data_IF_205789202021
#
_entry.id   IF_205789202021
#
_cell.length_a   1.000
_cell.length_b   1.000
_cell.length_c   1.000
_cell.angle_alpha   90.00
_cell.angle_beta   90.00
_cell.angle_gamma   90.00
#
_symmetry.space_group_name_H-M   'P 1'
#
loop_
_entity.id
_entity.type
_entity.pdbx_description
1 polymer ?
#
# COMPACT_ATOMS: atom_id res chain seq x y z
N UNK A 1 -11.15 13.51 -8.04
CA UNK A 1 -9.13 14.33 -8.92
C UNK A 1 -8.64 13.23 -9.71
N UNK A 2 -8.23 11.53 -9.46
CA UNK A 2 -7.91 11.34 -10.96
C UNK A 2 -8.77 10.86 -11.58
N UNK A 3 -10.15 10.76 -11.87
CA UNK A 3 -10.82 10.75 -12.96
C UNK A 3 -11.69 11.82 -13.15
N UNK A 4 -10.79 12.99 -12.93
CA UNK A 4 -11.64 14.16 -14.04
C UNK A 4 -11.48 14.17 -15.28
N UNK A 5 -11.99 14.58 -16.18
CA UNK A 5 -11.32 15.06 -17.74
C UNK A 5 -9.86 15.40 -17.82
N UNK A 6 -9.21 14.91 -18.41
CA UNK A 6 -8.03 15.54 -18.99
C UNK A 6 -7.82 15.11 -20.35
N UNK A 7 -6.81 16.18 -21.15
CA UNK A 7 -6.28 15.56 -22.68
C UNK A 7 -5.05 15.10 -22.36
N UNK A 8 -4.38 15.81 -21.27
CA UNK A 8 -3.27 15.57 -20.68
C UNK A 8 -2.85 15.51 -19.24
N UNK A 9 -1.30 14.51 -18.82
CA UNK A 9 -1.45 14.37 -17.06
C UNK A 9 -0.80 15.76 -16.53
N UNK A 10 -1.53 15.88 -15.59
CA UNK A 10 -0.87 17.21 -15.10
C UNK A 10 -0.27 16.76 -13.11
N UNK A 11 0.55 17.18 -12.67
CA UNK A 11 1.63 17.04 -11.46
C UNK A 11 0.27 16.32 -10.25
N UNK A 12 -0.84 17.36 -10.08
CA UNK A 12 -1.87 16.71 -9.45
C UNK A 12 -2.81 16.18 -9.36
N UNK A 13 -2.71 15.08 -10.70
CA UNK A 13 -3.04 13.86 -10.79
C UNK A 13 -2.40 12.89 -10.22
N UNK A 14 -0.79 12.91 -10.55
CA UNK A 14 -0.36 11.83 -10.52
C UNK A 14 -0.01 12.07 -8.55
N UNK A 15 0.45 13.07 -8.23
CA UNK A 15 0.07 13.06 -6.39
C UNK A 15 -0.94 12.47 -5.77
N UNK A 16 -2.11 12.59 -7.05
CA UNK A 16 -3.24 12.35 -6.30
C UNK A 16 -3.65 10.79 -6.30
N UNK A 17 -2.78 9.99 -7.34
CA UNK A 17 -3.27 9.12 -7.76
C UNK A 17 -1.76 8.10 -6.83
N UNK A 18 -0.62 8.67 -6.59
CA UNK A 18 0.30 8.04 -5.30
C UNK A 18 -0.72 8.21 -4.31
N UNK A 19 -1.21 8.67 -3.11
CA UNK A 19 -1.91 8.74 -2.56
C UNK A 19 -3.46 8.23 -1.84
N UNK A 20 -3.55 8.24 -3.49
CA UNK A 20 -5.23 7.35 -3.82
C UNK A 20 -4.39 5.46 -3.28
N UNK A 21 -3.33 5.16 -4.10
CA UNK A 21 -2.65 4.13 -3.67
C UNK A 21 -2.49 3.49 -2.30
N UNK A 22 -1.93 4.88 -1.49
CA UNK A 22 -1.21 4.37 -0.33
C UNK A 22 -2.40 4.31 0.83
N UNK A 23 -3.32 5.18 0.56
CA UNK A 23 -5.40 5.32 1.34
C UNK A 23 -5.99 4.08 1.26
N UNK A 24 -5.81 3.95 -0.25
CA UNK A 24 -6.17 2.20 -0.05
C UNK A 24 -6.15 1.54 0.14
N UNK A 25 -4.52 0.72 0.60
CA UNK A 25 -3.51 -0.15 1.17
C UNK A 25 -4.10 0.24 2.79
N UNK A 26 -4.24 1.68 3.02
CA UNK A 26 -4.65 1.83 4.65
C UNK A 26 -6.03 1.34 5.00
N UNK A 27 -6.99 2.06 4.24
CA UNK A 27 -8.25 1.56 4.50
C UNK A 27 -9.01 0.11 3.90
N UNK A 28 -8.65 -0.31 2.73
CA UNK A 28 -9.15 -1.58 2.25
C UNK A 28 -8.42 -2.62 2.26
N UNK A 29 -7.24 -2.40 2.69
CA UNK A 29 -6.07 -3.66 3.31
C UNK A 29 -6.06 -4.09 1.11
N UNK A 30 -6.17 -3.59 0.62
CA UNK A 30 -6.03 -4.11 -0.84
C UNK A 30 -6.22 -2.47 -1.93
N UNK A 31 -5.52 -3.02 -3.12
CA UNK A 31 -5.65 -1.73 -4.30
C UNK A 31 -6.16 -2.64 -5.25
N UNK A 32 -7.31 -1.57 -6.00
CA UNK A 32 -7.56 -2.05 -7.00
C UNK A 32 -6.82 -1.33 -8.29
N UNK A 33 -5.85 -2.14 -9.40
CA UNK A 33 -5.36 -1.29 -10.33
C UNK A 33 -5.97 -0.42 -10.96
N UNK A 34 -7.19 -1.14 -11.46
CA UNK A 34 -7.62 -0.34 -12.47
C UNK A 34 -8.75 0.98 -12.03
N UNK A 35 -8.40 2.08 -12.87
CA UNK A 35 -9.45 2.63 -12.71
C UNK A 35 -10.77 2.76 -13.19
N UNK A 36 -12.22 3.40 -12.96
CA UNK A 36 -13.22 3.23 -13.63
C UNK A 36 -13.10 3.54 -14.95
N UNK A 37 -13.86 2.77 -15.38
CA UNK A 37 -13.77 3.12 -16.99
C UNK A 37 -14.40 4.22 -17.67
N UNK A 38 -15.01 4.89 -17.07
CA UNK A 38 -15.32 6.63 -17.14
C UNK A 38 -14.06 7.61 -17.06
N UNK A 39 -12.75 7.09 -16.41
CA UNK A 39 -11.27 7.62 -16.10
C UNK A 39 -10.87 7.85 -17.73
N UNK A 40 -10.23 9.19 -17.81
CA UNK A 40 -9.61 9.27 -18.97
C UNK A 40 -8.42 8.14 -19.76
N UNK A 41 -8.54 7.97 -20.53
CA UNK A 41 -7.67 6.94 -21.45
C UNK A 41 -5.93 7.21 -21.33
N UNK A 42 -5.72 8.70 -21.04
CA UNK A 42 -4.77 9.56 -20.51
C UNK A 42 -4.49 9.11 -18.89
N UNK A 43 -5.33 8.99 -18.28
CA UNK A 43 -4.77 8.92 -16.93
C UNK A 43 -4.91 7.38 -16.93
N UNK A 44 -5.48 6.31 -17.54
CA UNK A 44 -5.39 5.19 -17.54
C UNK A 44 -3.93 4.37 -18.00
N UNK A 45 -3.59 5.02 -18.52
CA UNK A 45 -1.89 4.52 -19.65
C UNK A 45 -1.06 4.89 -18.86
N UNK A 46 -1.23 6.23 -18.56
CA UNK A 46 0.19 7.42 -17.44
C UNK A 46 0.42 6.92 -16.34
N UNK A 47 -0.73 7.15 -15.80
CA UNK A 47 -0.47 7.27 -14.07
C UNK A 47 -0.09 5.78 -13.33
N UNK A 48 -0.39 4.50 -14.36
CA UNK A 48 0.60 3.70 -13.23
C UNK A 48 1.77 3.72 -14.25
N UNK A 49 1.98 3.93 -15.15
CA UNK A 49 3.34 3.91 -15.50
C UNK A 49 4.29 4.94 -14.59
N UNK A 50 3.75 6.45 -14.08
CA UNK A 50 4.24 7.52 -13.65
C UNK A 50 4.45 7.26 -11.99
N UNK A 51 3.50 6.41 -11.47
CA UNK A 51 3.68 5.78 -9.78
C UNK A 51 4.06 4.42 -9.73
N UNK A 52 4.95 3.83 -10.57
CA UNK A 52 5.52 2.08 -10.98
C UNK A 52 5.98 2.14 -9.25
N UNK A 53 6.39 2.72 -8.45
CA UNK A 53 7.19 2.45 -7.28
C UNK A 53 5.96 2.49 -6.15
N UNK A 54 4.76 3.11 -6.36
CA UNK A 54 3.79 3.13 -5.44
C UNK A 54 2.86 1.89 -5.95
N UNK A 55 2.88 1.25 -7.49
CA UNK A 55 2.10 0.14 -7.60
C UNK A 55 2.83 -0.84 -6.81
N UNK A 56 4.30 -1.18 -7.14
CA UNK A 56 4.96 -2.54 -6.72
C UNK A 56 4.93 -2.36 -5.07
N UNK A 57 5.25 -1.45 -3.78
CA UNK A 57 4.52 -1.26 -2.83
C UNK A 57 2.75 -1.82 -2.29
N UNK A 58 2.21 -1.81 -3.52
CA UNK A 58 0.81 -2.22 -3.58
C UNK A 58 1.06 -3.58 -3.73
N UNK A 59 1.73 -4.15 -4.41
CA UNK A 59 2.07 -5.79 -4.80
C UNK A 59 2.86 -6.66 -3.80
N UNK A 60 4.07 -6.03 -2.86
CA UNK A 60 4.83 -6.40 -1.70
C UNK A 60 3.52 -6.43 -0.66
N UNK A 61 2.29 -5.71 -0.32
CA UNK A 61 1.47 -5.40 0.48
C UNK A 61 1.04 -6.27 0.38
N UNK A 62 0.66 -7.22 -0.92
CA UNK A 62 -0.18 -7.99 -1.17
C UNK A 62 0.12 -9.63 -0.71
N UNK A 63 1.58 -9.40 -0.68
CA UNK A 63 2.42 -10.78 -0.62
C UNK A 63 2.61 -11.04 1.37
N UNK A 64 1.92 -10.29 2.46
CA UNK A 64 1.80 -10.33 3.49
C UNK A 64 3.54 -10.20 4.13
N UNK A 65 4.21 -10.26 3.97
CA UNK A 65 5.95 -9.80 4.20
C UNK A 65 6.31 -8.27 4.67
N UNK A 66 6.56 -8.46 5.87
CA UNK A 66 6.76 -7.21 6.64
C UNK A 66 7.68 -6.53 6.61
N UNK A 67 8.78 -7.51 6.45
CA UNK A 67 10.01 -6.59 6.16
C UNK A 67 10.53 -6.68 4.72
N UNK A 68 10.44 -7.44 3.83
CA UNK A 68 10.09 -7.13 2.06
C UNK A 68 9.42 -5.66 2.13
N UNK A 69 8.51 -5.03 2.91
CA UNK A 69 7.71 -4.08 2.18
C UNK A 69 8.78 -3.03 2.88
N UNK A 70 9.09 -2.83 4.54
CA UNK A 70 10.04 -1.81 5.00
C UNK A 70 11.07 -1.74 4.23
N UNK A 71 11.78 -2.58 3.66
CA UNK A 71 13.11 -2.39 2.60
C UNK A 71 12.82 -1.88 1.88
N UNK A 72 11.81 -2.76 1.09
CA UNK A 72 11.11 -1.74 -0.67
C UNK A 72 10.73 0.24 -0.22
N UNK A 73 10.29 0.02 0.66
CA UNK A 73 9.57 1.71 0.97
C UNK A 73 11.44 2.44 1.34
N UNK A 74 11.91 1.85 2.05
CA UNK A 74 13.59 2.41 2.60
C UNK A 74 14.37 2.70 1.09
N UNK A 75 14.28 1.76 0.36
CA UNK A 75 15.03 2.02 -0.66
C UNK A 75 14.30 3.44 -2.16
N UNK A 76 13.28 2.75 -2.19
CA UNK A 76 12.64 3.45 -3.09
C UNK A 76 11.32 5.04 -2.88
N UNK A 77 11.09 5.27 -1.87
CA UNK A 77 10.22 5.94 -1.01
C UNK A 77 10.64 7.36 -0.15
N UNK A 78 12.15 7.13 0.30
CA UNK A 78 12.59 7.99 1.14
C UNK A 78 12.57 9.60 0.69
N UNK A 79 12.44 9.66 -0.16
CA UNK A 79 12.41 11.51 -0.74
C UNK A 79 11.34 11.63 -1.36
N UNK A 80 10.00 10.88 -0.98
CA UNK A 80 8.68 11.49 -1.13
C UNK A 80 8.28 11.95 0.13
N UNK A 81 7.47 12.90 -0.10
CA UNK A 81 6.51 13.64 0.49
C UNK A 81 5.07 13.27 1.64
N UNK A 82 5.42 11.48 1.17
CA UNK A 82 4.07 10.65 1.64
C UNK A 82 4.80 9.76 2.42
N UNK A 83 5.51 9.82 3.28
CA UNK A 83 6.60 9.05 4.64
C UNK A 83 5.47 9.17 5.14
N UNK A 84 4.52 9.80 6.07
CA UNK A 84 3.56 9.54 6.92
C UNK A 84 2.89 8.18 6.74
N UNK A 85 2.03 8.67 5.40
CA UNK A 85 1.33 7.59 4.62
C UNK A 85 1.64 6.21 4.84
N UNK A 86 3.11 6.20 4.18
CA UNK A 86 3.60 4.59 3.86
C UNK A 86 4.46 4.29 5.32
N UNK A 87 4.66 5.01 6.47
CA UNK A 87 4.56 4.40 7.82
C UNK A 87 3.43 3.72 8.27
N UNK A 88 2.00 4.84 7.92
CA UNK A 88 0.96 4.17 8.04
C UNK A 88 0.84 2.64 7.30
N UNK A 89 1.19 2.56 5.80
CA UNK A 89 0.80 1.25 4.97
C UNK A 89 1.38 0.04 5.94
N UNK A 90 2.33 0.35 6.37
CA UNK A 90 3.37 -0.75 6.99
C UNK A 90 2.54 -1.16 8.44
N UNK A 91 1.99 -0.06 9.46
CA UNK A 91 1.25 -0.46 10.55
C UNK A 91 -0.27 -1.22 10.22
N UNK A 92 -1.07 -0.65 8.77
CA UNK A 92 -1.82 -1.25 8.33
C UNK A 92 -2.00 -2.48 7.82
N UNK A 93 -0.64 -3.13 7.79
CA UNK A 93 -0.17 -4.76 7.10
C UNK A 93 0.16 -4.94 8.55
N UNK A 94 0.64 -5.10 9.60
CA UNK A 94 0.79 -5.26 10.65
C UNK A 94 -1.05 -5.84 11.40
N UNK A 95 -1.70 -4.77 11.51
CA UNK A 95 -3.02 -4.99 11.56
C UNK A 95 -3.63 -5.90 11.47
N UNK A 96 -3.86 -6.43 9.99
CA UNK A 96 -4.35 -7.13 8.84
C UNK A 96 -3.53 -8.90 9.34
N UNK A 97 -2.32 -8.64 9.06
CA UNK A 97 -1.74 -10.24 10.07
C UNK A 97 -2.10 -10.40 10.87
N UNK A 98 -2.77 -9.68 11.87
CA UNK A 98 -2.89 -10.39 13.26
C UNK A 98 -4.18 -10.55 13.16
N UNK A 99 -5.35 -9.67 12.34
CA UNK A 99 -6.73 -9.98 12.34
C UNK A 99 -7.00 -11.48 11.22
N UNK A 100 -5.83 -11.76 10.26
CA UNK A 100 -5.82 -13.18 9.60
C UNK A 100 -5.41 -14.05 10.67
N UNK A 101 -4.77 -14.03 11.80
CA UNK A 101 -4.81 -15.33 12.80
C UNK A 101 -5.89 -15.60 13.64
N UNK A 102 -6.55 -14.08 14.30
CA UNK A 102 -7.53 -14.45 14.85
C UNK A 102 -8.44 -15.29 14.09
N UNK A 103 -8.68 -14.94 12.37
CA UNK A 103 -9.53 -16.04 11.43
C UNK A 103 -9.09 -17.26 11.38
N UNK A 104 -7.67 -17.67 11.81
CA UNK A 104 -7.64 -18.76 11.50
C UNK A 104 -7.57 -19.23 12.78
N UNK A 105 -6.86 -19.19 13.77
CA UNK A 105 -6.39 -19.97 15.25
C UNK A 105 -7.83 -19.16 16.38
N UNK A 106 -8.32 -20.13 16.74
CA UNK A 106 -9.08 -20.26 18.37
C UNK A 106 -8.35 -19.79 19.14
N UNK A 107 -7.03 -20.99 19.18
CA UNK A 107 -6.52 -20.52 20.08
C UNK A 107 -4.51 -19.96 19.61
N UNK A 108 -4.03 -19.06 20.51
CA UNK A 108 -2.15 -19.15 19.58
C UNK A 108 -2.03 -18.60 20.76
N UNK A 109 -0.73 -18.93 21.25
CA UNK A 109 -0.02 -18.45 22.17
C UNK A 109 0.35 -16.31 21.66
N UNK A 110 0.50 -15.69 22.66
CA UNK A 110 1.36 -14.26 22.10
C UNK A 110 2.71 -14.49 21.74
N UNK A 111 3.53 -15.41 22.21
CA UNK A 111 4.90 -15.80 21.56
C UNK A 111 4.85 -15.80 19.69
N UNK A 112 3.88 -16.98 19.77
CA UNK A 112 3.62 -17.69 18.71
C UNK A 112 3.27 -16.24 17.76
N UNK A 113 1.84 -16.03 17.87
CA UNK A 113 1.82 -14.47 17.26
C UNK A 113 2.84 -13.56 17.01
N UNK A 114 3.45 -13.23 17.92
CA UNK A 114 4.42 -12.56 17.61
C UNK A 114 5.56 -12.77 16.55
N UNK A 115 6.16 -14.17 16.39
CA UNK A 115 6.55 -14.57 15.61
C UNK A 115 6.40 -14.82 14.34
N UNK A 116 5.15 -14.76 13.85
CA UNK A 116 4.39 -15.33 12.46
C UNK A 116 3.61 -13.68 11.93
N UNK A 117 3.80 -12.80 13.07
CA UNK A 117 3.70 -11.77 12.80
C UNK A 117 4.74 -10.63 12.44
N UNK A 118 6.08 -11.40 13.15
CA UNK A 118 7.09 -10.36 12.69
C UNK A 118 7.69 -9.17 13.57
N UNK A 119 7.15 -9.25 14.99
CA UNK A 119 6.92 -8.43 15.60
C UNK A 119 7.89 -8.20 16.31
N UNK A 120 8.58 -7.69 16.67
CA UNK A 120 10.31 -7.66 17.34
C UNK A 120 9.49 -7.74 19.04
N UNK A 121 9.62 -8.66 20.03
CA UNK A 121 9.50 -9.06 21.39
C UNK A 121 9.81 -7.80 21.99
N UNK A 122 9.18 -7.18 22.89
CA UNK A 122 9.59 -5.89 23.74
C UNK A 122 10.62 -6.88 24.47
N UNK A 123 11.90 -5.38 24.35
CA UNK A 123 12.53 -5.55 25.39
C UNK A 123 12.41 -5.32 27.00
#
# INVERSE_FOLDING_TARGET
VVTAPMSSINAIAVEAFKKYILVSLIQNRQFSTSLPKYASLTAQRNLKTLCQPNMEVASSYSGGKVSELEIYIQTNMGEDNNLGLVKQVISSMYKRNIQRLTQMYLTLSLQDKAKIVQLRSPK
#
